data_IF_395024189547
#
_entry.id   IF_395024189547
#
_cell.length_a   1.000
_cell.length_b   1.000
_cell.length_c   1.000
_cell.angle_alpha   90.00
_cell.angle_beta   90.00
_cell.angle_gamma   90.00
#
_symmetry.space_group_name_H-M   'P 1'
#
loop_
_entity.id
_entity.type
_entity.pdbx_description
1 polymer ?
#
# COMPACT_ATOMS: atom_id res chain seq x y z
N UNK A 1 -3.71 -22.17 0.36
CA UNK A 1 -3.06 -21.37 1.30
C UNK A 1 -1.85 -22.13 1.55
N UNK A 2 -0.40 -21.68 0.82
CA UNK A 2 0.94 -22.78 1.11
C UNK A 2 1.10 -22.13 2.41
N UNK A 3 1.85 -22.64 3.29
CA UNK A 3 2.16 -21.71 4.64
C UNK A 3 3.80 -21.19 4.45
N UNK A 4 3.67 -20.14 4.40
CA UNK A 4 4.76 -19.21 4.30
C UNK A 4 5.52 -19.50 6.16
N UNK A 5 6.71 -19.24 6.24
CA UNK A 5 7.08 -19.16 7.49
C UNK A 5 8.63 -18.01 7.83
N UNK A 6 8.59 -18.23 9.11
CA UNK A 6 9.54 -16.98 9.32
C UNK A 6 11.09 -17.26 8.78
N UNK A 7 11.12 -18.46 8.74
CA UNK A 7 12.18 -19.12 8.35
C UNK A 7 13.15 -18.40 6.82
N UNK A 8 11.93 -18.63 5.60
CA UNK A 8 11.59 -17.84 4.97
C UNK A 8 12.13 -16.96 4.53
N UNK A 9 11.31 -15.84 5.35
CA UNK A 9 11.72 -14.39 5.42
C UNK A 9 13.29 -14.01 5.79
N UNK A 10 13.83 -14.65 6.91
CA UNK A 10 15.04 -14.87 7.79
C UNK A 10 16.55 -15.18 6.30
N UNK A 11 15.76 -15.52 5.59
CA UNK A 11 17.05 -16.32 4.11
C UNK A 11 17.17 -14.93 3.31
N UNK A 12 16.36 -13.52 3.63
CA UNK A 12 16.21 -12.51 2.99
C UNK A 12 16.31 -11.50 4.05
N UNK A 13 16.02 -11.17 4.91
CA UNK A 13 15.98 -10.34 6.41
C UNK A 13 16.75 -10.71 7.35
N UNK A 14 18.40 -10.19 7.53
CA UNK A 14 18.89 -10.59 8.84
C UNK A 14 18.57 -10.44 10.03
N UNK A 15 17.78 -9.31 10.35
CA UNK A 15 16.84 -8.63 11.08
C UNK A 15 15.57 -9.29 11.28
N UNK A 16 15.19 -9.63 12.24
CA UNK A 16 13.64 -9.82 12.84
C UNK A 16 12.69 -8.49 13.48
N UNK A 17 13.62 -7.75 13.40
CA UNK A 17 12.55 -6.07 13.55
C UNK A 17 12.88 -5.44 12.76
N UNK A 18 14.00 -5.54 11.59
CA UNK A 18 13.58 -4.64 10.52
C UNK A 18 12.52 -5.40 9.33
N UNK A 19 12.69 -7.10 9.28
CA UNK A 19 11.73 -8.16 8.91
C UNK A 19 10.26 -7.57 8.93
N UNK A 20 10.04 -7.06 11.00
CA UNK A 20 8.61 -6.83 10.93
C UNK A 20 8.28 -5.55 10.66
N UNK A 21 9.38 -4.60 10.45
CA UNK A 21 9.17 -3.39 9.86
C UNK A 21 9.07 -3.03 8.60
N UNK A 22 9.50 -3.97 7.84
CA UNK A 22 9.17 -3.94 6.20
C UNK A 22 7.92 -4.58 5.97
N UNK A 23 7.40 -5.49 6.26
CA UNK A 23 6.70 -6.08 6.43
C UNK A 23 5.34 -5.82 6.73
N UNK A 24 5.79 -4.64 7.93
CA UNK A 24 4.41 -4.11 7.97
C UNK A 24 4.34 -2.75 7.47
N UNK A 25 5.35 -2.32 6.50
CA UNK A 25 4.96 -1.26 5.55
C UNK A 25 4.42 -1.74 4.61
N UNK A 26 5.10 -2.89 4.17
CA UNK A 26 4.13 -3.32 2.64
C UNK A 26 2.64 -3.88 2.96
N UNK A 27 2.35 -4.33 4.21
CA UNK A 27 1.13 -4.87 4.22
C UNK A 27 0.15 -3.35 4.41
N UNK A 28 0.53 -2.34 4.66
CA UNK A 28 -0.11 -1.14 4.83
C UNK A 28 -0.42 -0.48 3.20
N UNK A 29 0.34 -0.54 2.15
CA UNK A 29 0.47 -0.55 1.13
C UNK A 29 -0.24 -1.11 0.50
N UNK A 30 -0.21 -2.94 0.38
CA UNK A 30 -1.51 -3.74 -0.18
C UNK A 30 -3.19 -3.88 0.54
N UNK A 31 -2.71 -3.43 1.70
CA UNK A 31 -4.20 -2.68 2.18
C UNK A 31 -4.72 -1.65 1.77
N UNK A 32 -3.90 -0.38 1.58
CA UNK A 32 -4.35 0.39 0.69
C UNK A 32 -4.46 0.64 -1.09
N UNK A 33 -4.32 -0.78 -1.26
CA UNK A 33 -5.15 -0.95 -2.86
C UNK A 33 -3.31 -1.07 -3.63
N UNK A 34 -2.51 -1.34 -3.10
CA UNK A 34 -1.16 -1.21 -3.89
C UNK A 34 -1.19 -2.34 -4.46
N UNK A 35 -0.84 -2.95 -5.76
CA UNK A 35 -0.19 -3.85 -6.43
C UNK A 35 0.44 -5.16 -5.73
N UNK A 36 -0.12 -6.25 -5.35
CA UNK A 36 0.73 -7.19 -4.99
C UNK A 36 2.03 -7.85 -6.36
N UNK A 37 2.97 -8.20 -6.05
CA UNK A 37 3.96 -8.81 -7.19
C UNK A 37 3.79 -10.18 -7.20
N UNK A 38 3.21 -11.09 -6.30
CA UNK A 38 1.92 -12.78 -6.38
C UNK A 38 1.19 -12.38 -7.44
N UNK A 39 1.22 -14.14 -7.87
CA UNK A 39 0.16 -13.96 -8.99
C UNK A 39 -0.94 -14.79 -8.64
N UNK A 40 -2.01 -14.28 -9.52
CA UNK A 40 -3.92 -14.31 -9.15
C UNK A 40 -4.24 -15.20 -7.86
N UNK A 41 -3.39 -16.38 -8.00
CA UNK A 41 -3.79 -17.57 -7.27
C UNK A 41 -3.49 -17.06 -5.78
N UNK A 42 -2.78 -16.16 -5.11
CA UNK A 42 -1.93 -16.01 -3.52
C UNK A 42 -2.85 -15.01 -3.60
N UNK A 43 -3.59 -14.19 -3.95
CA UNK A 43 -4.66 -12.65 -3.71
C UNK A 43 -5.06 -13.11 -3.40
N UNK A 44 -6.14 -14.16 -2.68
CA UNK A 44 -6.93 -14.07 -1.63
C UNK A 44 -6.84 -13.69 0.05
N UNK A 45 -5.01 -13.97 0.32
CA UNK A 45 -4.05 -14.01 1.22
C UNK A 45 -4.62 -12.81 2.24
N UNK A 46 -4.32 -12.50 3.60
CA UNK A 46 -4.27 -11.04 3.92
C UNK A 46 -3.18 -10.20 3.86
N UNK A 47 -3.46 -9.16 4.25
CA UNK A 47 -2.20 -8.16 3.61
C UNK A 47 -0.74 -8.53 4.32
N UNK A 48 -0.50 -8.98 5.72
CA UNK A 48 0.21 -9.05 6.16
C UNK A 48 1.23 -10.34 5.46
N UNK A 49 0.34 -11.44 5.31
CA UNK A 49 0.62 -12.50 4.69
C UNK A 49 1.25 -12.44 3.44
N UNK A 50 0.49 -11.61 2.03
CA UNK A 50 1.19 -11.33 1.23
C UNK A 50 2.30 -10.81 1.48
N UNK A 51 2.45 -10.19 2.22
CA UNK A 51 3.86 -9.21 2.47
C UNK A 51 5.31 -9.83 2.81
N UNK A 52 5.03 -10.96 3.66
CA UNK A 52 5.60 -11.86 4.17
C UNK A 52 5.78 -13.09 3.15
N UNK A 53 5.40 -13.34 2.23
CA UNK A 53 5.83 -14.14 0.78
C UNK A 53 6.66 -13.17 -0.05
N UNK A 54 6.07 -11.97 -0.47
CA UNK A 54 6.55 -11.22 -1.63
C UNK A 54 8.14 -10.91 -0.63
N UNK A 55 8.39 -11.15 0.37
CA UNK A 55 9.43 -11.00 1.36
C UNK A 55 10.54 -12.07 1.15
N UNK A 56 9.87 -12.92 1.39
CA UNK A 56 10.63 -14.51 1.05
C UNK A 56 11.01 -15.13 -0.39
N UNK A 57 10.06 -14.28 -1.67
CA UNK A 57 10.28 -14.56 -2.55
C UNK A 57 11.38 -13.49 -3.33
N UNK A 58 11.81 -12.47 -2.02
CA UNK A 58 12.60 -11.41 -2.89
C UNK A 58 11.84 -10.49 -4.02
N UNK A 59 11.23 -10.23 -4.00
CA UNK A 59 9.97 -9.46 -5.00
C UNK A 59 10.07 -7.89 -4.98
N UNK A 60 10.14 -7.13 -3.50
CA UNK A 60 10.05 -6.01 -3.04
C UNK A 60 11.96 -6.05 -1.76
N UNK A 61 11.84 -4.94 -2.28
CA UNK A 61 13.25 -4.03 -1.61
C UNK A 61 12.59 -2.46 -0.86
N UNK A 62 13.51 -2.51 -0.81
CA UNK A 62 13.38 -0.59 0.54
C UNK A 62 13.04 0.19 -0.71
N UNK A 63 13.59 -0.20 -2.02
CA UNK A 63 13.94 1.26 -3.13
C UNK A 63 11.95 1.12 -3.94
N UNK A 64 11.96 0.12 -3.87
CA UNK A 64 10.53 -0.32 -4.64
C UNK A 64 9.15 0.12 -3.16
N UNK A 65 9.75 0.23 -1.70
CA UNK A 65 8.33 0.45 -0.82
C UNK A 65 8.50 2.26 -0.46
N UNK A 66 9.81 2.50 -0.92
CA UNK A 66 9.85 4.19 -1.23
C UNK A 66 9.15 4.54 -2.19
N UNK A 67 9.43 4.17 -3.17
CA UNK A 67 8.59 4.44 -4.79
C UNK A 67 6.84 4.18 -4.38
N UNK A 68 6.05 2.98 -3.61
CA UNK A 68 5.10 2.96 -3.52
C UNK A 68 4.41 4.15 -2.60
N UNK A 69 5.16 4.29 -1.44
CA UNK A 69 4.64 5.41 -0.60
C UNK A 69 4.96 6.61 -1.15
N UNK A 70 5.29 6.77 -1.95
CA UNK A 70 5.27 8.46 -2.43
C UNK A 70 4.39 8.35 -3.76
N UNK A 71 3.85 7.02 -4.42
CA UNK A 71 2.87 7.21 -5.47
C UNK A 71 1.45 7.19 -4.42
N UNK A 72 1.61 6.53 -3.64
CA UNK A 72 0.76 6.87 -2.76
C UNK A 72 0.04 8.18 -1.98
N UNK A 73 1.23 9.06 -1.77
CA UNK A 73 1.09 10.14 -1.28
C UNK A 73 0.38 11.41 -2.64
N UNK A 74 0.80 11.18 -3.77
CA UNK A 74 0.56 11.65 -4.69
C UNK A 74 -0.97 11.11 -5.26
N UNK A 75 -1.38 10.22 -5.24
CA UNK A 75 -2.36 9.74 -4.98
C UNK A 75 -3.50 10.27 -4.78
N UNK A 76 -3.07 10.28 -3.15
CA UNK A 76 -3.86 11.06 -1.90
C UNK A 76 -4.04 12.74 -2.18
N UNK A 77 -2.70 13.18 -2.53
CA UNK A 77 -3.33 14.66 -2.66
C UNK A 77 -3.71 15.24 -3.70
N UNK A 78 -3.74 14.41 -4.89
CA UNK A 78 -4.75 14.47 -5.98
C UNK A 78 -6.29 14.52 -5.72
N UNK A 79 -6.34 12.96 -5.10
CA UNK A 79 -7.91 12.98 -4.98
C UNK A 79 -8.52 13.95 -3.31
N UNK A 80 -7.72 14.35 -2.35
CA UNK A 80 -8.15 15.78 -1.89
C UNK A 80 -7.98 16.72 -2.44
N UNK A 81 -6.97 17.13 -3.29
CA UNK A 81 -7.38 18.58 -4.44
C UNK A 81 -8.93 18.00 -5.41
N UNK A 82 -8.82 17.20 -5.70
CA UNK A 82 -10.36 17.22 -6.61
C UNK A 82 -11.44 17.22 -5.40
N UNK A 83 -11.73 16.52 -4.29
CA UNK A 83 -12.11 16.60 -3.59
C UNK A 83 -12.59 18.58 -2.63
N UNK A 84 -11.54 19.10 -2.58
CA UNK A 84 -11.45 20.80 -2.53
C UNK A 84 -12.32 21.28 -3.66
N UNK A 85 -11.86 21.09 -4.68
CA UNK A 85 -12.35 21.31 -6.01
C UNK A 85 -14.04 21.21 -6.25
N UNK A 86 -14.19 20.04 -5.64
CA UNK A 86 -15.68 19.46 -5.59
C UNK A 86 -16.73 20.55 -4.95
N UNK A 87 -15.72 20.66 -3.62
CA UNK A 87 -16.56 21.26 -2.57
C UNK A 87 -16.47 22.79 -2.80
N UNK A 88 -15.74 23.38 -3.45
CA UNK A 88 -15.86 25.00 -3.87
C UNK A 88 -16.87 25.19 -4.92
N UNK A 89 -16.99 24.53 -5.93
CA UNK A 89 -18.35 24.29 -6.99
C UNK A 89 -19.76 24.09 -6.34
N UNK A 90 -19.78 23.59 -5.36
CA UNK A 90 -21.10 23.44 -4.76
C UNK A 90 -21.67 24.39 -3.73
N UNK A 91 -20.45 25.13 -3.32
CA UNK A 91 -20.81 26.05 -2.57
C UNK A 91 -20.99 27.39 -3.39
N UNK A 92 -20.54 27.69 -4.74
CA UNK A 92 -21.00 28.66 -5.56
C UNK A 92 -21.97 28.20 -6.34
N UNK A 93 -22.70 27.06 -6.25
CA UNK A 93 -23.72 27.43 -6.76
C UNK A 93 -24.96 27.30 -5.82
N UNK A 94 -24.51 26.96 -4.62
CA UNK A 94 -25.89 27.68 -3.58
C UNK A 94 -25.56 28.64 -3.11
N UNK A 95 -24.78 29.65 -3.67
CA UNK A 95 -24.70 30.98 -3.10
C UNK A 95 -25.74 31.88 -4.14
N UNK A 96 -25.43 31.54 -5.20
CA UNK A 96 -26.57 32.12 -6.55
C UNK A 96 -28.19 32.22 -6.46
N UNK A 97 -28.48 31.56 -5.56
CA UNK A 97 -30.16 31.60 -5.60
C UNK A 97 -30.39 32.86 -4.52
N UNK A 98 -29.92 33.40 -3.94
CA UNK A 98 -30.51 34.66 -2.74
C UNK A 98 -30.49 36.22 -3.29
N UNK A 99 -30.74 36.43 -4.32
CA UNK A 99 -30.59 37.85 -5.05
C UNK A 99 -31.99 37.88 -6.09
#
# INVERSE_FOLDING_TARGET
MARVTIEDCLEVVDNRFELVVMASRRARQLAKGAQSTLGDEEQDDKPTVLALREIAMRTIDEGMLAEEDRIQRERREREALEWVAAEVDDDIMKGGDDL
#
